data_IF_277392638001
#
_entry.id   IF_277392638001
#
_cell.length_a   1.000
_cell.length_b   1.000
_cell.length_c   1.000
_cell.angle_alpha   90.00
_cell.angle_beta   90.00
_cell.angle_gamma   90.00
#
_symmetry.space_group_name_H-M   'P 1'
#
loop_
_entity.id
_entity.type
_entity.pdbx_description
1 polymer ?
#
# COMPACT_ATOMS: atom_id res chain seq x y z
N UNK A 1 0.61 -12.17 39.48
CA UNK A 1 -0.42 -12.53 38.13
C UNK A 1 -0.63 -11.43 37.01
N UNK A 2 -0.32 -12.04 35.59
CA UNK A 2 -0.05 -11.72 34.81
C UNK A 2 -1.07 -11.61 34.35
N UNK A 3 -1.39 -9.95 33.87
CA UNK A 3 -2.75 -9.03 33.25
C UNK A 3 -2.53 -9.26 31.82
N UNK A 4 -3.20 -10.30 31.56
CA UNK A 4 -3.43 -11.13 29.97
C UNK A 4 -4.44 -10.15 29.52
N UNK A 5 -4.03 -9.08 28.54
CA UNK A 5 -4.93 -8.18 27.83
C UNK A 5 -5.44 -9.31 26.47
N UNK A 6 -6.92 -8.31 26.56
CA UNK A 6 -7.61 -9.21 24.78
C UNK A 6 -6.74 -8.60 23.87
N UNK A 7 -6.91 -9.31 22.90
CA UNK A 7 -6.47 -8.60 21.40
C UNK A 7 -7.22 -7.06 21.26
N UNK A 8 -8.43 -6.34 21.23
CA UNK A 8 -8.79 -5.86 20.97
C UNK A 8 -8.57 -4.34 21.97
N UNK A 9 -8.11 -4.81 23.12
CA UNK A 9 -7.81 -4.10 24.72
C UNK A 9 -5.97 -3.51 24.06
N UNK A 10 -5.20 -4.66 23.46
CA UNK A 10 -4.23 -4.50 23.05
C UNK A 10 -3.78 -3.46 21.75
N UNK A 11 -4.91 -3.69 20.77
CA UNK A 11 -5.39 -2.34 19.65
C UNK A 11 -5.66 -1.32 20.24
N UNK A 12 -6.51 -1.01 20.99
CA UNK A 12 -6.63 0.13 22.05
C UNK A 12 -5.72 0.95 22.72
N UNK A 13 -5.19 0.07 23.14
CA UNK A 13 -3.58 0.58 23.40
C UNK A 13 -2.74 0.82 22.90
N UNK A 14 -2.48 0.12 21.40
CA UNK A 14 -1.55 0.73 20.57
C UNK A 14 -2.14 2.09 20.14
N UNK A 15 -3.35 2.11 20.27
CA UNK A 15 -3.85 3.39 19.74
C UNK A 15 -4.18 4.74 20.80
N UNK A 16 -4.00 4.03 21.72
CA UNK A 16 -4.02 5.37 22.80
C UNK A 16 -2.03 5.72 23.39
N UNK A 17 -1.44 4.95 22.87
CA UNK A 17 0.08 5.43 23.60
C UNK A 17 0.84 5.54 22.50
N UNK A 18 0.63 5.40 20.97
CA UNK A 18 1.33 5.87 19.95
C UNK A 18 0.75 6.73 19.32
N UNK A 19 1.39 7.42 18.49
CA UNK A 19 0.94 8.71 17.51
C UNK A 19 1.54 8.22 16.23
N UNK A 20 1.64 8.72 15.21
CA UNK A 20 2.20 9.40 14.23
C UNK A 20 3.50 9.65 14.09
N UNK A 21 4.47 9.49 13.40
CA UNK A 21 6.10 10.22 13.08
C UNK A 21 5.88 11.19 12.46
N UNK A 22 5.48 12.78 13.05
CA UNK A 22 5.53 13.86 11.88
C UNK A 22 6.64 14.07 11.32
N UNK A 23 7.60 13.45 10.27
CA UNK A 23 8.85 13.53 9.39
C UNK A 23 8.08 12.80 7.85
N UNK A 24 8.45 14.36 7.64
CA UNK A 24 8.52 14.28 6.04
C UNK A 24 9.83 14.12 4.98
N UNK A 25 9.97 13.33 3.81
CA UNK A 25 11.27 13.38 3.13
C UNK A 25 10.25 13.93 1.66
N UNK A 26 11.49 14.49 0.74
CA UNK A 26 10.96 14.31 -0.53
C UNK A 26 11.95 12.94 -1.24
N UNK A 27 11.45 12.86 -1.98
CA UNK A 27 11.80 11.62 -2.59
C UNK A 27 11.74 11.43 -4.70
N UNK A 28 12.53 11.42 -5.37
CA UNK A 28 12.20 11.28 -7.10
C UNK A 28 10.74 10.18 -7.17
N UNK A 29 9.93 11.05 -8.39
CA UNK A 29 9.10 10.37 -8.67
C UNK A 29 8.92 8.66 -8.65
N UNK A 30 10.24 8.06 -9.50
CA UNK A 30 10.27 7.20 -9.68
C UNK A 30 10.46 5.98 -8.56
N UNK A 31 10.92 6.48 -7.11
CA UNK A 31 10.83 5.88 -6.09
C UNK A 31 9.58 6.06 -5.19
N UNK A 32 8.97 6.93 -5.43
CA UNK A 32 7.08 7.18 -4.67
C UNK A 32 6.48 6.62 -4.60
N UNK A 33 6.39 5.69 -5.59
CA UNK A 33 5.31 4.16 -5.77
C UNK A 33 5.41 3.41 -4.13
N UNK A 34 4.15 2.87 -3.98
CA UNK A 34 4.04 2.35 -2.40
C UNK A 34 4.49 3.39 -1.06
N UNK A 35 4.88 4.60 -0.97
CA UNK A 35 4.87 5.50 -0.39
C UNK A 35 3.91 6.25 0.59
N UNK A 36 3.89 6.41 1.42
CA UNK A 36 2.74 7.47 2.06
C UNK A 36 3.19 9.38 1.97
N UNK A 37 2.26 9.82 0.91
CA UNK A 37 2.00 10.98 1.27
C UNK A 37 1.97 11.71 2.14
N UNK A 38 2.45 12.50 2.38
CA UNK A 38 2.69 13.38 3.91
C UNK A 38 2.10 14.90 3.49
N UNK A 39 1.38 15.49 2.68
CA UNK A 39 0.84 16.83 2.32
C UNK A 39 -0.22 16.56 1.09
N UNK A 40 -1.09 17.68 0.69
CA UNK A 40 -1.42 17.66 -0.02
C UNK A 40 -1.22 18.12 -1.53
N UNK A 41 -1.48 17.17 -2.49
CA UNK A 41 -0.90 18.01 -3.53
C UNK A 41 -1.78 18.60 -4.40
N UNK A 42 -1.50 19.92 -4.82
CA UNK A 42 -2.51 20.71 -5.45
C UNK A 42 -1.75 20.88 -6.84
N UNK A 43 -2.53 20.34 -8.08
CA UNK A 43 -1.74 21.56 -9.09
C UNK A 43 -1.33 22.80 -9.74
N UNK A 44 -0.43 22.96 -9.45
CA UNK A 44 -0.23 24.91 -10.39
C UNK A 44 -0.08 24.94 -11.85
N UNK A 45 -0.58 24.04 -12.77
CA UNK A 45 -0.86 24.32 -14.20
C UNK A 45 -2.00 23.76 -14.90
N UNK A 46 -2.64 23.71 -15.60
CA UNK A 46 -3.64 23.53 -16.49
C UNK A 46 -3.24 22.02 -17.10
N UNK A 47 -4.09 21.16 -16.95
CA UNK A 47 -4.14 20.03 -17.23
C UNK A 47 -5.30 19.44 -18.53
N UNK A 48 -5.37 19.21 -20.35
CA UNK A 48 -4.42 19.89 -20.62
C UNK A 48 -3.67 21.54 -20.57
N UNK A 49 -3.07 21.88 -20.84
CA UNK A 49 -2.26 23.51 -21.05
C UNK A 49 -2.75 24.25 -22.00
N UNK A 50 -3.67 23.46 -22.99
CA UNK A 50 -4.14 24.63 -24.73
C UNK A 50 -5.45 22.84 -24.97
N UNK A 51 -6.10 23.92 -25.73
CA UNK A 51 -7.23 22.85 -26.40
C UNK A 51 -6.71 22.11 -27.40
N UNK A 52 -7.27 20.77 -27.65
CA UNK A 52 -6.67 19.75 -28.54
C UNK A 52 -7.81 19.05 -28.88
N UNK A 53 -7.58 18.17 -30.23
CA UNK A 53 -8.14 17.08 -30.80
C UNK A 53 -8.17 15.93 -29.93
N UNK A 54 -9.36 15.38 -30.00
CA UNK A 54 -9.21 14.29 -29.55
C UNK A 54 -9.26 13.19 -30.61
N UNK A 55 -9.67 13.41 -32.29
CA UNK A 55 -9.47 13.03 -33.04
C UNK A 55 -8.09 13.43 -33.88
N UNK A 56 -7.72 12.13 -35.40
CA UNK A 56 -7.24 13.24 -36.33
C UNK A 56 -8.56 13.91 -37.43
N UNK A 57 -8.19 14.96 -37.86
CA UNK A 57 -9.59 15.75 -38.78
C UNK A 57 -9.32 16.73 -38.85
N UNK A 58 -10.41 17.94 -39.13
CA UNK A 58 -10.10 19.40 -39.50
C UNK A 58 -10.88 20.43 -38.46
N UNK A 59 -9.91 21.21 -37.91
CA UNK A 59 -10.51 22.03 -36.79
C UNK A 59 -11.31 22.85 -37.38
N UNK A 60 -12.66 23.28 -37.28
CA UNK A 60 -13.66 24.15 -37.95
C UNK A 60 -14.52 24.67 -36.39
N UNK A 61 -15.52 25.85 -37.57
CA UNK A 61 -16.17 26.41 -36.69
C UNK A 61 -17.63 25.54 -36.97
N UNK A 62 -18.16 24.72 -35.90
CA UNK A 62 -19.45 23.80 -35.72
C UNK A 62 -20.90 24.78 -36.75
N UNK A 63 -21.11 26.15 -36.97
CA UNK A 63 -21.80 26.90 -37.53
C UNK A 63 -21.39 26.48 -39.00
N UNK A 64 -20.25 26.39 -39.82
CA UNK A 64 -19.77 26.49 -40.71
C UNK A 64 -20.16 25.21 -41.66
N UNK A 65 -20.61 24.22 -41.02
CA UNK A 65 -21.37 22.41 -41.19
C UNK A 65 -22.64 22.23 -40.99
N UNK A 66 -23.20 23.58 -40.70
CA UNK A 66 -24.62 23.00 -40.39
C UNK A 66 -25.36 22.53 -41.78
N UNK A 67 -26.23 21.55 -41.64
CA UNK A 67 -26.93 21.40 -42.83
C UNK A 67 -26.27 20.79 -44.01
N UNK A 68 -24.98 20.54 -43.75
CA UNK A 68 -24.16 19.37 -44.44
C UNK A 68 -24.44 17.85 -44.63
N UNK A 69 -24.28 17.17 -45.56
CA UNK A 69 -24.35 15.84 -45.69
C UNK A 69 -23.35 15.58 -46.63
N UNK A 70 -23.34 14.37 -46.76
CA UNK A 70 -22.90 13.49 -48.01
C UNK A 70 -23.14 13.77 -49.47
N UNK A 71 -24.50 14.36 -49.66
CA UNK A 71 -24.93 14.81 -51.13
C UNK A 71 -25.11 16.44 -50.90
N UNK A 72 -24.59 16.99 -50.05
CA UNK A 72 -24.16 18.46 -49.91
C UNK A 72 -23.26 18.55 -49.06
N UNK A 73 -21.95 18.56 -48.91
CA UNK A 73 -21.00 19.08 -48.07
C UNK A 73 -20.91 20.51 -47.89
N UNK A 74 -19.93 20.57 -46.71
CA UNK A 74 -19.62 22.29 -46.80
C UNK A 74 -18.23 22.38 -47.23
N UNK A 75 -17.93 23.01 -48.35
CA UNK A 75 -16.20 23.15 -49.39
C UNK A 75 -15.71 24.44 -48.00
N UNK A 76 -14.60 23.97 -47.34
CA UNK A 76 -13.82 24.73 -46.56
C UNK A 76 -11.92 25.05 -47.16
N UNK A 77 -11.83 26.12 -47.70
CA UNK A 77 -10.64 26.04 -47.59
C UNK A 77 -9.25 25.45 -46.34
N UNK A 78 -8.48 24.84 -46.95
CA UNK A 78 -7.76 24.34 -45.94
C UNK A 78 -6.42 25.36 -45.73
N UNK A 79 -6.72 25.87 -44.42
CA UNK A 79 -5.83 27.55 -44.20
C UNK A 79 -4.47 26.82 -43.91
N UNK A 80 -4.42 25.81 -42.96
CA UNK A 80 -3.42 25.07 -41.99
C UNK A 80 -3.08 23.66 -41.91
N UNK A 81 -2.15 22.89 -41.20
CA UNK A 81 -1.71 21.75 -40.77
C UNK A 81 -1.11 21.84 -39.40
N UNK A 82 -1.74 21.72 -38.60
CA UNK A 82 -1.13 21.51 -37.30
C UNK A 82 -0.40 20.36 -37.02
N UNK A 83 0.89 20.40 -37.01
CA UNK A 83 1.74 19.15 -36.52
C UNK A 83 1.89 18.53 -35.31
N UNK A 84 2.07 17.36 -34.66
CA UNK A 84 2.36 17.10 -33.12
C UNK A 84 3.67 17.84 -32.75
N UNK A 85 3.04 18.46 -31.40
CA UNK A 85 4.11 19.14 -30.24
C UNK A 85 4.44 20.59 -30.71
N UNK A 86 3.18 21.13 -32.30
CA UNK A 86 3.95 22.25 -32.44
C UNK A 86 2.54 23.14 -31.70
N UNK A 87 2.66 24.38 -31.24
CA UNK A 87 1.01 25.13 -31.08
C UNK A 87 0.60 25.31 -32.32
N UNK A 88 -0.62 25.97 -32.13
CA UNK A 88 -1.77 25.99 -33.29
C UNK A 88 -1.60 28.03 -33.12
N UNK A 89 -0.82 28.88 -33.49
CA UNK A 89 -1.08 29.80 -33.57
C UNK A 89 -1.65 30.63 -34.84
N UNK A 90 -2.60 29.51 -35.14
CA UNK A 90 -3.76 30.30 -36.03
C UNK A 90 -4.89 30.72 -35.54
N UNK A 91 -5.77 31.54 -36.10
CA UNK A 91 -6.94 32.15 -35.83
C UNK A 91 -7.96 31.82 -36.88
N UNK A 92 -8.77 30.67 -36.17
CA UNK A 92 -9.74 30.24 -37.60
C UNK A 92 -10.77 31.27 -37.99
N UNK A 93 -11.39 32.04 -39.07
CA UNK A 93 -11.83 32.85 -39.41
C UNK A 93 -13.29 31.41 -39.62
N UNK A 94 -14.35 32.44 -39.92
CA UNK A 94 -15.36 32.09 -40.58
C UNK A 94 -15.07 31.43 -42.17
N UNK A 95 -16.10 30.16 -42.41
CA UNK A 95 -15.70 29.67 -43.63
C UNK A 95 -14.44 28.76 -43.96
N UNK A 96 -13.77 28.15 -43.04
CA UNK A 96 -12.02 27.87 -42.90
C UNK A 96 -12.30 26.57 -42.16
N UNK A 97 -10.79 26.10 -42.62
CA UNK A 97 -10.64 24.38 -41.81
C UNK A 97 -9.68 24.86 -41.57
N UNK A 98 -8.97 23.41 -40.69
CA UNK A 98 -7.35 23.54 -40.01
C UNK A 98 -7.32 22.42 -39.79
N UNK A 99 -6.10 21.74 -40.28
CA UNK A 99 -5.98 19.50 -40.75
C UNK A 99 -5.03 20.23 -39.23
N UNK A 100 -5.99 18.68 -38.09
CA UNK A 100 -5.29 18.66 -36.90
C UNK A 100 -5.25 17.41 -36.44
N UNK A 101 -3.99 16.70 -35.91
CA UNK A 101 -3.67 15.04 -35.68
C UNK A 101 -4.12 14.94 -34.12
N UNK A 102 -4.81 13.84 -33.89
CA UNK A 102 -5.00 13.26 -32.78
C UNK A 102 -4.02 13.72 -31.24
N UNK A 103 -4.91 14.65 -30.45
CA UNK A 103 -3.81 15.19 -29.81
C UNK A 103 -3.56 16.59 -29.93
N UNK A 104 -3.06 16.57 -31.14
CA UNK A 104 -2.71 18.15 -31.25
C UNK A 104 -3.87 19.65 -31.19
N UNK A 105 -2.85 20.62 -31.33
CA UNK A 105 -3.32 21.71 -30.81
C UNK A 105 -4.52 22.04 -31.45
N UNK A 106 -5.19 22.86 -30.96
CA UNK A 106 -6.48 23.40 -32.20
C UNK A 106 -6.40 24.87 -32.37
N UNK A 107 -6.65 25.32 -33.41
CA UNK A 107 -6.40 27.00 -33.25
C UNK A 107 -7.52 27.92 -32.40
N UNK A 108 -7.23 28.95 -32.39
CA UNK A 108 -8.08 29.93 -31.75
C UNK A 108 -9.21 29.57 -32.33
N UNK A 109 -10.54 30.02 -32.39
CA UNK A 109 -11.85 30.01 -32.80
C UNK A 109 -12.46 28.97 -33.38
N UNK A 110 -11.97 27.64 -32.96
CA UNK A 110 -12.17 26.84 -33.84
C UNK A 110 -13.20 25.79 -32.10
N UNK A 111 -14.47 26.06 -32.74
CA UNK A 111 -15.45 24.74 -31.84
C UNK A 111 -16.29 23.88 -31.87
N UNK A 112 -15.02 22.64 -32.73
CA UNK A 112 -15.64 21.63 -33.03
C UNK A 112 -14.25 20.85 -33.68
N UNK A 113 -14.24 20.01 -33.81
CA UNK A 113 -13.14 18.89 -35.00
C UNK A 113 -14.51 17.54 -36.07
N UNK A 114 -13.89 17.86 -37.06
CA UNK A 114 -14.41 16.99 -37.75
C UNK A 114 -13.32 15.62 -38.50
N UNK A 115 -13.73 14.56 -37.74
CA UNK A 115 -13.45 13.36 -38.09
C UNK A 115 -12.96 13.28 -39.41
N UNK A 116 -11.54 13.22 -40.21
CA UNK A 116 -10.97 12.85 -41.29
C UNK A 116 -11.98 11.57 -42.02
N UNK A 117 -12.58 10.82 -41.25
CA UNK A 117 -13.69 10.02 -42.27
C UNK A 117 -14.65 10.33 -42.91
N UNK A 118 -15.30 11.27 -42.37
CA UNK A 118 -16.36 12.36 -42.72
C UNK A 118 -16.01 13.35 -43.66
N UNK A 119 -14.89 13.58 -44.15
CA UNK A 119 -14.17 14.44 -45.75
C UNK A 119 -13.75 14.05 -46.36
N UNK A 120 -13.44 14.64 -47.61
CA UNK A 120 -12.94 14.58 -48.63
C UNK A 120 -11.93 16.01 -49.41
N UNK A 121 -10.83 15.45 -48.89
CA UNK A 121 -9.81 16.25 -49.67
C UNK A 121 -9.89 16.77 -51.33
N UNK A 122 -10.44 17.59 -51.89
CA UNK A 122 -10.86 17.83 -53.31
C UNK A 122 -9.37 17.92 -54.14
N UNK A 123 -8.20 18.25 -53.27
CA UNK A 123 -6.59 18.55 -54.31
C UNK A 123 -6.38 19.56 -54.30
N UNK A 124 -7.40 20.23 -54.47
CA UNK A 124 -7.65 22.06 -55.14
C UNK A 124 -7.09 23.20 -53.27
N UNK A 125 -6.52 22.84 -52.30
CA UNK A 125 -6.98 23.53 -51.13
C UNK A 125 -8.39 23.04 -50.28
N UNK A 126 -9.14 22.84 -50.85
CA UNK A 126 -10.27 22.64 -50.10
C UNK A 126 -10.29 21.84 -49.90
N UNK A 127 -11.38 21.33 -48.53
CA UNK A 127 -11.94 20.23 -47.83
C UNK A 127 -13.39 20.42 -47.84
N UNK A 128 -13.85 18.73 -48.30
CA UNK A 128 -15.85 18.86 -47.92
C UNK A 128 -15.71 18.05 -46.85
N UNK A 129 -17.09 18.60 -46.15
CA UNK A 129 -17.08 18.06 -45.02
C UNK A 129 -18.69 17.57 -44.95
N UNK A 130 -18.57 16.11 -45.00
CA UNK A 130 -20.00 15.75 -44.91
C UNK A 130 -20.52 15.53 -44.05
N UNK A 131 -20.25 15.84 -42.66
CA UNK A 131 -21.06 15.65 -41.57
C UNK A 131 -21.01 16.94 -40.25
N UNK A 132 -21.89 17.44 -40.03
CA UNK A 132 -22.25 18.70 -39.11
C UNK A 132 -21.05 18.42 -37.72
N UNK A 133 -20.63 19.17 -37.26
CA UNK A 133 -19.82 19.56 -35.72
C UNK A 133 -20.75 19.99 -34.84
N UNK A 134 -20.96 19.52 -33.71
CA UNK A 134 -21.36 20.12 -33.07
C UNK A 134 -20.27 21.25 -32.36
N UNK A 135 -20.84 22.16 -31.66
CA UNK A 135 -19.80 22.99 -30.53
C UNK A 135 -19.54 21.62 -29.30
N UNK A 136 -17.86 22.02 -29.00
CA UNK A 136 -17.60 21.01 -28.17
C UNK A 136 -17.00 19.12 -28.82
N UNK A 137 -17.45 19.04 -30.10
CA UNK A 137 -17.12 18.01 -30.62
C UNK A 137 -15.79 17.39 -30.77
N UNK A 138 -15.78 16.61 -30.28
CA UNK A 138 -14.03 15.89 -30.83
C UNK A 138 -13.06 16.72 -29.97
N UNK A 139 -13.21 17.57 -28.87
CA UNK A 139 -12.11 18.40 -28.26
C UNK A 139 -12.00 18.04 -26.65
N UNK A 140 -10.68 18.24 -26.28
CA UNK A 140 -10.74 18.23 -24.89
C UNK A 140 -10.05 19.77 -24.51
N UNK A 141 -10.77 20.45 -23.90
CA UNK A 141 -10.83 21.88 -23.58
C UNK A 141 -8.97 21.85 -22.53
N UNK A 142 -8.20 23.27 -22.42
CA UNK A 142 -7.61 23.89 -21.20
C UNK A 142 -8.17 23.69 -20.44
N UNK A 143 -7.28 22.35 -19.51
CA UNK A 143 -7.97 22.37 -17.87
C UNK A 143 -9.29 21.48 -17.67
N UNK A 144 -9.57 20.93 -18.55
CA UNK A 144 -10.77 19.84 -18.46
C UNK A 144 -10.16 18.90 -17.56
N UNK A 145 -9.41 18.00 -17.36
CA UNK A 145 -8.75 17.39 -15.71
C UNK A 145 -8.24 17.96 -15.17
N UNK A 146 -7.21 19.26 -15.20
CA UNK A 146 -7.01 19.53 -13.93
C UNK A 146 -6.93 21.41 -13.97
N UNK A 147 -7.00 22.08 -13.34
CA UNK A 147 -6.78 23.40 -13.32
C UNK A 147 -5.67 23.97 -11.99
N UNK A 148 -5.19 25.16 -11.91
CA UNK A 148 -4.69 25.40 -10.85
C UNK A 148 -5.21 25.78 -9.65
N UNK A 149 -4.66 25.06 -8.44
CA UNK A 149 -5.48 25.05 -7.09
C UNK A 149 -6.38 23.91 -6.44
N UNK A 150 -6.75 22.34 -7.74
CA UNK A 150 -7.30 21.88 -7.57
C UNK A 150 -6.75 20.87 -7.00
N UNK A 151 -6.65 20.17 -5.49
CA UNK A 151 -6.09 18.80 -5.22
C UNK A 151 -6.24 17.25 -5.82
N UNK A 152 -5.59 17.14 -6.21
CA UNK A 152 -4.77 16.23 -7.11
C UNK A 152 -5.19 14.64 -6.16
N UNK A 153 -4.24 14.82 -5.22
CA UNK A 153 -4.26 13.52 -4.27
C UNK A 153 -3.68 14.51 -2.55
N UNK A 154 -4.92 13.38 -1.68
CA UNK A 154 -4.30 13.67 -0.60
C UNK A 154 -3.44 13.37 0.57
N UNK A 155 -3.19 14.21 1.65
CA UNK A 155 -2.05 13.67 2.38
C UNK A 155 -2.54 11.87 3.19
N UNK A 156 -1.40 11.43 3.81
CA UNK A 156 -1.90 9.83 4.18
C UNK A 156 -2.15 8.91 2.97
N UNK A 157 -2.15 9.10 1.84
CA UNK A 157 -2.67 8.18 0.56
C UNK A 157 -1.46 7.49 0.14
N UNK A 158 -1.30 6.15 0.37
CA UNK A 158 -0.40 5.51 -0.48
C UNK A 158 -0.60 5.52 -1.68
N UNK A 159 0.78 6.22 -2.06
CA UNK A 159 0.39 5.94 -3.80
C UNK A 159 0.64 4.65 -4.87
N UNK A 160 0.04 4.96 -5.67
CA UNK A 160 -0.34 3.86 -6.53
C UNK A 160 0.68 4.02 -8.18
N UNK A 161 0.49 3.27 -9.28
CA UNK A 161 0.67 3.26 -10.29
C UNK A 161 0.71 4.76 -10.98
N UNK A 162 -0.71 4.67 -10.79
CA UNK A 162 -2.04 5.80 -11.58
C UNK A 162 -1.65 7.05 -10.51
N UNK A 163 -1.63 7.48 -9.34
CA UNK A 163 -0.83 8.55 -8.39
C UNK A 163 0.45 9.29 -9.08
N UNK A 164 1.35 8.51 -9.09
CA UNK A 164 2.65 8.39 -10.26
C UNK A 164 2.34 8.90 -11.41
N UNK A 165 1.59 8.47 -12.30
CA UNK A 165 0.66 8.95 -13.56
C UNK A 165 0.27 10.06 -13.82
N UNK A 166 -0.53 10.90 -12.58
CA UNK A 166 -1.08 12.06 -12.36
C UNK A 166 -0.03 13.23 -11.76
N UNK A 167 1.02 12.37 -10.71
CA UNK A 167 2.08 13.72 -10.65
C UNK A 167 3.03 14.18 -11.77
N UNK A 168 2.98 12.87 -12.87
CA UNK A 168 4.01 13.40 -13.76
C UNK A 168 3.00 14.13 -14.55
N UNK A 169 1.87 14.64 -14.66
CA UNK A 169 0.64 14.75 -15.71
C UNK A 169 1.00 15.83 -15.02
N UNK A 170 1.12 16.75 -13.48
CA UNK A 170 1.73 17.86 -13.29
C UNK A 170 2.52 18.67 -13.10
N UNK A 171 3.35 17.87 -13.52
CA UNK A 171 5.15 18.26 -13.30
C UNK A 171 5.81 17.88 -12.18
N UNK A 172 4.99 17.28 -11.29
CA UNK A 172 5.23 16.55 -9.77
C UNK A 172 6.61 15.53 -9.84
N UNK A 173 7.89 16.20 -9.37
CA UNK A 173 9.43 15.42 -10.14
C UNK A 173 9.94 15.01 -8.26
N UNK A 174 9.65 15.66 -7.65
CA UNK A 174 10.06 15.84 -6.01
C UNK A 174 8.72 15.42 -5.73
N UNK A 175 8.68 14.42 -4.43
CA UNK A 175 7.44 14.08 -4.12
C UNK A 175 7.61 13.99 -2.34
N UNK A 176 6.82 15.03 -1.46
CA UNK A 176 6.71 14.72 -0.29
C UNK A 176 6.14 13.64 0.28
N UNK A 177 6.44 12.57 0.98
CA UNK A 177 6.47 11.25 1.47
C UNK A 177 6.41 11.23 2.78
N UNK A 178 6.33 10.46 3.32
CA UNK A 178 6.21 10.29 5.23
C UNK A 178 7.49 9.48 4.98
N UNK A 179 8.31 9.70 5.83
CA UNK A 179 9.58 8.96 6.27
C UNK A 179 9.10 8.20 6.77
N UNK A 180 10.13 6.97 6.18
CA UNK A 180 9.84 5.36 6.32
C UNK A 180 10.60 5.16 8.09
N UNK A 181 9.21 4.33 8.44
CA UNK A 181 9.69 3.88 9.99
C UNK A 181 10.96 2.84 10.16
N UNK A 182 11.68 3.40 10.92
CA UNK A 182 13.03 2.63 11.12
C UNK A 182 12.98 1.48 12.22
N UNK A 183 12.87 0.48 12.01
CA UNK A 183 12.81 -0.76 12.98
C UNK A 183 13.87 -1.70 13.00
N UNK A 184 14.07 -1.87 13.77
CA UNK A 184 14.96 -2.37 14.74
C UNK A 184 14.65 -4.02 15.02
N UNK A 185 15.33 -4.98 14.60
CA UNK A 185 15.69 -6.37 14.88
C UNK A 185 16.54 -6.77 15.42
N UNK A 186 16.21 -7.51 16.97
CA UNK A 186 17.33 -7.99 17.89
C UNK A 186 16.69 -9.56 17.93
N UNK A 187 17.33 -10.82 18.04
CA UNK A 187 17.03 -11.99 18.27
C UNK A 187 17.89 -11.94 19.78
N UNK A 188 17.68 -13.04 20.50
CA UNK A 188 18.14 -13.57 21.64
C UNK A 188 17.85 -14.77 22.00
N UNK A 189 19.17 -15.79 22.23
CA UNK A 189 19.05 -17.17 22.58
C UNK A 189 20.08 -17.64 22.46
N UNK A 190 20.95 -18.86 23.53
CA UNK A 190 22.04 -19.15 23.23
C UNK A 190 21.79 -20.20 22.76
N UNK A 191 20.71 -21.04 22.23
CA UNK A 191 20.77 -22.26 20.98
C UNK A 191 20.68 -21.53 19.56
N UNK A 192 20.30 -20.28 19.45
CA UNK A 192 20.30 -19.39 18.23
C UNK A 192 21.94 -19.57 17.19
N UNK A 193 22.01 -19.75 16.25
CA UNK A 193 22.87 -19.61 15.17
C UNK A 193 22.24 -18.40 13.73
N UNK A 194 22.84 -18.23 13.29
CA UNK A 194 22.91 -17.62 12.07
C UNK A 194 22.52 -18.83 10.89
N UNK A 195 21.06 -18.07 9.94
CA UNK A 195 20.46 -19.26 8.81
C UNK A 195 22.02 -19.94 7.97
N UNK A 196 23.25 -19.10 7.55
CA UNK A 196 24.08 -19.98 7.00
C UNK A 196 24.89 -21.07 7.62
N UNK A 197 24.50 -21.02 9.15
CA UNK A 197 25.25 -21.98 9.33
C UNK A 197 24.77 -23.51 9.78
N UNK A 198 25.90 -24.16 10.41
CA UNK A 198 25.65 -25.55 10.38
C UNK A 198 25.20 -25.96 12.07
N UNK A 199 23.74 -25.85 12.12
CA UNK A 199 23.80 -25.51 13.78
C UNK A 199 24.36 -27.40 14.25
N UNK A 200 25.58 -27.41 15.70
CA UNK A 200 25.11 -28.20 16.67
C UNK A 200 24.13 -28.70 17.53
N UNK A 201 24.63 -29.76 18.27
CA UNK A 201 23.42 -30.42 19.21
C UNK A 201 23.11 -29.43 19.85
N UNK A 202 21.75 -29.62 20.01
CA UNK A 202 20.67 -28.30 20.92
C UNK A 202 20.71 -26.80 20.30
N UNK A 203 21.46 -26.37 19.23
CA UNK A 203 21.28 -25.58 18.39
C UNK A 203 20.28 -25.31 17.13
N UNK A 204 19.48 -23.95 17.36
CA UNK A 204 18.64 -23.93 15.80
C UNK A 204 18.91 -22.91 15.13
N UNK A 205 18.95 -22.92 14.06
CA UNK A 205 18.99 -21.32 13.20
C UNK A 205 18.04 -20.42 13.43
N UNK A 206 18.39 -19.07 13.49
CA UNK A 206 17.45 -17.84 13.54
C UNK A 206 16.83 -17.58 12.32
N UNK A 207 15.11 -18.17 12.22
CA UNK A 207 14.28 -18.11 11.04
C UNK A 207 13.19 -17.18 11.72
N UNK A 208 13.32 -16.27 12.70
CA UNK A 208 12.98 -14.99 13.15
C UNK A 208 13.27 -13.75 12.72
N UNK A 209 14.39 -13.53 12.68
CA UNK A 209 14.86 -12.24 12.13
C UNK A 209 14.39 -12.22 10.92
N UNK A 210 15.20 -13.24 9.65
CA UNK A 210 14.81 -13.12 7.93
C UNK A 210 13.08 -13.22 7.82
N UNK A 211 12.47 -13.39 8.52
CA UNK A 211 10.87 -13.33 8.68
C UNK A 211 10.91 -12.15 8.74
N UNK A 212 10.77 -11.42 9.68
CA UNK A 212 10.39 -10.77 10.36
C UNK A 212 11.06 -9.36 9.67
N UNK A 213 12.21 -9.45 9.17
CA UNK A 213 12.47 -8.55 8.45
C UNK A 213 11.97 -8.38 6.44
N UNK A 214 11.35 -9.68 6.23
CA UNK A 214 10.83 -9.54 5.21
C UNK A 214 9.00 -9.19 5.35
N UNK A 215 8.62 -9.21 6.17
CA UNK A 215 7.35 -8.87 6.84
C UNK A 215 7.76 -7.53 6.98
N UNK A 216 8.36 -6.95 7.69
CA UNK A 216 8.69 -5.49 8.05
C UNK A 216 8.85 -4.63 6.56
N UNK A 217 9.65 -5.27 5.91
CA UNK A 217 10.07 -4.33 4.50
C UNK A 217 8.61 -4.31 3.61
N UNK A 218 7.91 -5.85 3.54
CA UNK A 218 6.48 -5.33 2.92
C UNK A 218 5.74 -4.42 3.94
N UNK A 219 5.75 -4.14 4.70
CA UNK A 219 5.14 -2.40 5.36
C UNK A 219 5.28 -1.85 5.24
N UNK A 220 6.62 -1.19 4.25
CA UNK A 220 7.14 -0.45 3.91
C UNK A 220 8.62 0.99 5.01
N UNK A 221 8.89 -0.31 5.51
CA UNK A 221 9.54 0.23 6.79
C UNK A 221 11.02 0.05 6.46
N UNK A 222 11.97 0.76 6.58
CA UNK A 222 13.67 0.03 7.42
C UNK A 222 13.57 -0.61 8.04
N UNK A 223 14.43 -1.79 7.86
CA UNK A 223 14.84 -2.91 8.83
C UNK A 223 16.88 -2.56 9.16
N UNK A 224 16.79 -2.69 10.36
CA UNK A 224 18.15 -2.77 10.94
C UNK A 224 18.23 -3.57 11.92
N UNK A 225 19.03 -5.10 11.42
CA UNK A 225 18.74 -6.41 11.94
C UNK A 225 20.32 -6.22 12.98
N UNK A 226 19.95 -5.85 14.59
CA UNK A 226 21.22 -6.13 15.26
C UNK A 226 21.80 -7.40 15.00
N UNK A 227 21.50 -8.76 14.71
CA UNK A 227 22.00 -9.65 14.70
C UNK A 227 21.50 -10.43 16.29
N UNK A 228 22.47 -11.98 16.43
CA UNK A 228 21.68 -12.36 17.94
C UNK A 228 22.36 -12.14 18.68
N UNK A 229 21.68 -11.93 20.15
CA UNK A 229 22.57 -11.54 20.91
C UNK A 229 22.81 -12.57 22.05
N UNK A 230 23.65 -13.50 22.55
CA UNK A 230 23.07 -14.28 23.61
C UNK A 230 22.42 -13.81 25.21
N UNK A 231 21.83 -14.74 25.66
CA UNK A 231 20.84 -14.97 26.64
C UNK A 231 21.99 -13.99 28.38
N UNK A 232 22.79 -12.74 27.90
CA UNK A 232 23.20 -12.05 28.97
C UNK A 232 22.38 -10.90 28.75
N UNK A 233 22.08 -10.25 29.67
CA UNK A 233 21.08 -9.35 30.58
C UNK A 233 21.87 -7.44 30.03
N UNK A 234 23.13 -7.39 30.30
CA UNK A 234 23.66 -6.84 29.79
C UNK A 234 24.10 -6.58 28.81
N UNK A 235 24.39 -7.31 28.11
CA UNK A 235 24.81 -6.97 26.55
C UNK A 235 23.06 -7.11 25.78
N UNK A 236 22.14 -7.85 25.87
CA UNK A 236 21.16 -7.42 25.41
C UNK A 236 20.11 -5.94 26.05
N UNK A 237 20.58 -5.73 27.17
CA UNK A 237 20.25 -4.18 27.40
C UNK A 237 21.03 -2.82 26.57
N UNK A 238 22.28 -3.59 26.73
CA UNK A 238 23.01 -2.51 25.87
C UNK A 238 22.82 -2.75 24.22
N UNK A 239 22.41 -3.47 23.35
CA UNK A 239 21.37 -3.72 21.91
C UNK A 239 20.68 -3.22 22.21
N UNK A 240 19.49 -2.79 22.56
CA UNK A 240 18.75 -2.74 22.91
C UNK A 240 18.64 -0.89 23.08
N UNK A 241 19.45 -0.88 24.31
CA UNK A 241 19.93 0.84 24.24
C UNK A 241 20.45 1.53 22.63
N UNK A 242 21.69 1.21 22.29
CA UNK A 242 21.40 1.14 20.60
C UNK A 242 20.53 1.14 19.91
N UNK A 243 19.78 -0.16 19.89
CA UNK A 243 18.28 0.21 18.40
C UNK A 243 17.33 1.22 19.17
N UNK A 244 17.15 1.34 20.15
CA UNK A 244 16.41 2.99 20.41
C UNK A 244 16.81 4.24 20.56
N UNK A 245 18.37 4.63 20.32
CA UNK A 245 18.75 5.29 20.15
C UNK A 245 18.71 5.65 18.46
N UNK A 246 18.92 4.42 17.56
CA UNK A 246 18.92 4.50 16.09
C UNK A 246 17.47 4.29 15.46
N UNK A 247 16.84 3.73 15.83
CA UNK A 247 15.58 3.35 15.61
C UNK A 247 14.18 4.00 15.89
N UNK A 248 13.11 3.70 15.06
CA UNK A 248 11.99 4.22 15.41
C UNK A 248 10.91 3.22 17.06
N UNK A 249 11.29 2.41 16.42
CA UNK A 249 10.81 0.82 17.02
C UNK A 249 11.67 -0.21 17.04
N UNK A 250 11.43 -0.82 17.83
CA UNK A 250 12.67 -2.16 18.04
C UNK A 250 11.39 -3.29 18.41
N UNK A 251 12.22 -4.45 18.02
CA UNK A 251 11.43 -5.41 17.97
C UNK A 251 12.08 -6.82 18.43
N UNK A 252 12.57 -7.53 19.90
CA UNK A 252 13.09 -8.70 20.76
C UNK A 252 12.46 -9.99 20.18
N UNK A 253 12.80 -10.59 19.54
CA UNK A 253 12.29 -11.69 19.05
C UNK A 253 13.69 -12.80 19.97
N UNK A 254 13.18 -13.50 20.30
CA UNK A 254 13.58 -14.76 21.89
C UNK A 254 12.99 -14.81 22.99
N UNK A 255 13.90 -15.51 23.90
CA UNK A 255 13.46 -15.79 24.94
C UNK A 255 12.39 -16.30 25.53
N UNK A 256 12.00 -17.56 25.06
CA UNK A 256 10.81 -18.83 25.29
C UNK A 256 10.86 -19.17 26.50
N UNK A 257 12.65 -18.95 27.66
CA UNK A 257 12.67 -19.50 28.88
C UNK A 257 11.82 -18.17 30.15
N UNK A 258 11.39 -18.44 31.52
CA UNK A 258 11.25 -17.54 31.97
C UNK A 258 12.07 -16.67 32.62
N UNK A 259 13.56 -17.18 32.63
CA UNK A 259 14.03 -15.86 33.07
C UNK A 259 14.89 -14.87 31.96
N UNK A 260 14.57 -15.23 30.82
CA UNK A 260 14.61 -14.49 29.60
C UNK A 260 13.77 -13.30 29.18
N UNK A 261 12.69 -14.14 29.68
CA UNK A 261 11.66 -12.92 29.19
C UNK A 261 11.31 -12.01 30.79
N UNK A 262 11.64 -12.79 31.97
CA UNK A 262 11.52 -11.70 32.78
C UNK A 262 13.00 -10.30 32.43
N UNK A 263 14.09 -10.83 32.13
CA UNK A 263 15.19 -10.21 31.53
C UNK A 263 14.64 -8.95 30.38
N UNK A 264 14.28 -9.04 29.15
CA UNK A 264 12.68 -8.35 28.53
C UNK A 264 12.15 -7.49 29.12
N UNK A 265 11.33 -8.01 30.24
CA UNK A 265 10.67 -6.88 30.65
C UNK A 265 11.64 -5.71 31.71
N UNK A 266 12.35 -6.50 32.54
CA UNK A 266 13.42 -5.36 33.28
C UNK A 266 14.11 -3.98 32.32
N UNK A 267 14.86 -4.79 30.89
CA UNK A 267 15.12 -3.99 30.09
C UNK A 267 14.10 -2.88 29.44
N UNK A 268 13.33 -3.34 29.27
CA UNK A 268 11.86 -2.42 28.96
C UNK A 268 11.91 -1.14 29.78
N UNK A 269 11.34 -1.78 31.41
CA UNK A 269 11.22 -1.01 32.28
C UNK A 269 12.15 -0.12 32.58
N UNK A 270 13.45 -0.63 32.37
CA UNK A 270 15.48 0.50 32.40
C UNK A 270 15.21 1.83 31.89
N UNK A 271 14.52 1.10 30.29
CA UNK A 271 14.53 2.40 28.98
C UNK A 271 13.32 3.28 29.31
N UNK A 272 12.57 2.75 29.55
CA UNK A 272 11.04 3.73 29.81
C UNK A 272 9.69 3.14 30.45
N UNK A 273 8.85 2.39 29.75
CA UNK A 273 7.54 2.05 30.54
C UNK A 273 6.88 0.58 29.60
N UNK A 274 6.96 -0.49 30.82
CA UNK A 274 6.11 -1.65 30.13
C UNK A 274 4.86 -1.27 30.02
N UNK A 275 4.00 -1.76 28.93
CA UNK A 275 2.38 -1.43 29.08
C UNK A 275 1.75 -3.03 29.37
N UNK A 276 2.30 -3.89 28.49
CA UNK A 276 2.01 -5.13 28.50
C UNK A 276 2.69 -6.03 28.80
N UNK A 277 2.38 -7.22 29.37
CA UNK A 277 2.97 -8.28 29.20
C UNK A 277 1.99 -10.05 29.63
N UNK A 278 1.89 -10.16 28.36
CA UNK A 278 1.34 -10.89 27.95
C UNK A 278 -0.44 -11.03 27.10
N UNK A 279 -0.63 -11.44 25.84
CA UNK A 279 -1.93 -11.31 25.33
C UNK A 279 -3.14 -12.64 24.92
N UNK A 280 -4.31 -12.20 25.41
CA UNK A 280 -5.23 -13.47 25.43
C UNK A 280 -5.48 -14.53 23.91
N UNK A 281 -4.25 -14.80 23.12
CA UNK A 281 -4.27 -15.45 22.04
C UNK A 281 -3.93 -16.39 21.89
N UNK A 282 -3.76 -17.20 20.95
CA UNK A 282 -2.98 -18.64 20.31
C UNK A 282 -2.31 -18.78 19.50
N UNK A 283 -1.30 -18.84 18.85
CA UNK A 283 -0.06 -18.87 19.45
C UNK A 283 0.11 -17.03 19.39
N UNK A 284 1.05 -16.84 20.96
CA UNK A 284 1.70 -15.96 20.61
C UNK A 284 1.01 -15.31 22.47
N UNK A 285 0.61 -15.72 23.25
CA UNK A 285 0.17 -15.55 25.06
C UNK A 285 1.46 -14.97 25.88
N UNK A 286 2.87 -15.30 25.36
CA UNK A 286 3.81 -14.22 25.89
C UNK A 286 4.81 -13.11 25.47
N UNK A 287 3.70 -12.68 24.63
CA UNK A 287 4.24 -10.93 23.78
C UNK A 287 4.33 -10.12 25.33
N UNK A 288 5.41 -9.19 25.19
CA UNK A 288 5.47 -8.01 25.51
C UNK A 288 5.63 -6.85 25.32
N UNK A 289 4.40 -5.46 25.51
CA UNK A 289 4.73 -4.42 24.35
C UNK A 289 5.17 -3.07 25.91
N UNK A 290 6.18 -2.71 25.61
CA UNK A 290 6.25 -1.10 26.05
C UNK A 290 6.97 -0.14 25.07
N UNK A 291 7.48 0.96 25.62
CA UNK A 291 7.74 2.34 25.30
C UNK A 291 8.94 2.71 26.10
N UNK A 292 10.06 3.41 24.95
CA UNK A 292 10.86 4.51 25.40
C UNK A 292 10.85 5.62 24.87
N UNK A 293 10.37 6.50 25.98
CA UNK A 293 9.88 7.82 25.13
C UNK A 293 8.59 7.63 24.05
N UNK A 294 8.54 7.75 22.91
CA UNK A 294 7.26 7.81 22.21
C UNK A 294 7.72 6.19 21.05
N UNK A 295 8.71 5.76 21.53
CA UNK A 295 9.33 4.58 20.34
C UNK A 295 8.62 2.97 20.95
N UNK A 296 7.75 2.61 20.49
CA UNK A 296 7.75 1.17 20.62
C UNK A 296 9.04 -0.07 20.80
N UNK A 297 8.42 -0.80 21.65
CA UNK A 297 9.50 -2.17 22.28
C UNK A 297 8.67 -3.39 22.00
N UNK A 298 8.49 -4.08 21.09
CA UNK A 298 7.87 -5.68 21.38
C UNK A 298 8.85 -6.17 21.61
N UNK A 299 8.56 -6.83 22.54
CA UNK A 299 9.20 -8.34 22.57
C UNK A 299 8.13 -9.45 22.30
N UNK A 300 8.89 -10.15 21.31
CA UNK A 300 8.06 -11.11 20.65
C UNK A 300 8.41 -12.62 20.78
N UNK A 301 7.45 -13.81 21.06
CA UNK A 301 7.62 -14.97 20.98
C UNK A 301 8.45 -15.46 20.45
N UNK A 302 9.38 -16.51 20.61
CA UNK A 302 10.65 -17.22 19.99
C UNK A 302 9.75 -18.01 19.24
N UNK A 303 8.96 -18.93 19.42
CA UNK A 303 8.25 -19.53 18.26
C UNK A 303 7.86 -18.68 17.04
N UNK A 304 8.09 -19.13 15.94
CA UNK A 304 8.22 -18.99 14.75
C UNK A 304 7.02 -18.13 13.93
N UNK A 305 5.55 -19.14 14.04
CA UNK A 305 4.83 -19.10 13.74
C UNK A 305 3.75 -18.11 15.13
N UNK A 306 4.03 -17.98 16.08
CA UNK A 306 3.32 -17.22 17.27
C UNK A 306 4.49 -15.43 16.77
N UNK A 307 5.44 -15.56 16.64
CA UNK A 307 6.04 -13.91 15.95
C UNK A 307 5.68 -13.53 14.81
N UNK A 308 5.00 -14.73 13.87
CA UNK A 308 4.16 -14.13 12.72
C UNK A 308 3.02 -13.31 13.20
N UNK A 309 2.04 -14.35 13.74
CA UNK A 309 0.79 -13.95 14.25
C UNK A 309 1.08 -12.68 14.99
N UNK A 310 2.13 -12.29 15.95
CA UNK A 310 1.54 -11.33 16.95
C UNK A 310 2.22 -10.07 16.05
N UNK A 311 3.13 -10.54 14.47
CA UNK A 311 3.49 -9.49 13.93
C UNK A 311 2.90 -8.76 12.97
N UNK A 312 1.44 -9.66 12.39
CA UNK A 312 0.77 -9.70 11.60
C UNK A 312 -0.63 -8.21 12.89
N UNK A 313 -0.84 -9.06 13.72
CA UNK A 313 -2.21 -8.80 14.33
C UNK A 313 -2.18 -7.37 15.44
N UNK A 314 -0.10 -7.23 15.62
CA UNK A 314 -0.14 -5.99 16.54
C UNK A 314 1.23 -5.44 16.25
N UNK A 315 2.19 -5.75 15.59
CA UNK A 315 3.20 -4.68 15.19
C UNK A 315 2.68 -4.42 13.59
N UNK A 316 2.12 -4.99 12.98
CA UNK A 316 1.37 -4.06 11.38
C UNK A 316 0.64 -3.17 12.04
N UNK A 317 -0.70 -3.09 13.13
CA UNK A 317 -1.53 -1.77 13.12
C UNK A 317 -0.43 -1.17 14.48
N UNK A 318 0.39 -1.39 14.72
CA UNK A 318 1.54 -0.47 15.74
C UNK A 318 2.01 0.52 14.69
N UNK A 319 2.83 -0.16 13.37
CA UNK A 319 3.55 0.74 12.74
C UNK A 319 2.90 1.23 11.59
N UNK A 320 1.43 0.61 11.23
CA UNK A 320 0.12 1.35 10.95
C UNK A 320 -0.13 2.75 11.49
N UNK A 321 0.23 2.79 12.65
CA UNK A 321 -0.39 4.07 13.60
C UNK A 321 0.72 5.28 13.35
N UNK A 322 1.75 4.34 13.78
CA UNK A 322 3.71 5.32 13.72
C UNK A 322 3.52 6.19 12.11
N UNK A 323 3.08 5.45 10.88
CA UNK A 323 2.79 6.07 9.71
C UNK A 323 2.16 6.73 8.90
N UNK A 324 0.82 6.91 10.25
CA UNK A 324 -0.16 7.54 9.42
C UNK A 324 -0.73 6.92 8.36
N UNK A 325 -1.24 5.59 8.58
CA UNK A 325 -1.51 4.79 7.14
C UNK A 325 -2.59 3.45 7.54
N UNK A 326 -3.47 3.32 7.02
CA UNK A 326 -3.88 2.16 7.00
C UNK A 326 -3.77 0.84 6.15
N UNK A 327 -3.23 0.12 7.53
CA UNK A 327 -2.54 -0.88 6.85
C UNK A 327 -3.74 -2.28 7.12
N UNK A 328 -5.13 -2.10 7.32
CA UNK A 328 -6.26 -3.27 6.95
C UNK A 328 -5.96 -4.64 6.27
N UNK A 329 -6.09 -5.58 6.17
CA UNK A 329 -6.09 -6.68 5.52
C UNK A 329 -7.26 -6.87 4.62
N UNK A 330 -6.86 -7.15 3.55
CA UNK A 330 -8.46 -8.14 3.32
C UNK A 330 -8.48 -9.34 3.55
N UNK A 331 -10.25 -9.49 3.70
CA UNK A 331 -10.56 -10.62 4.42
C UNK A 331 -11.31 -11.02 3.07
N UNK A 332 -11.43 -12.33 3.01
CA UNK A 332 -12.59 -13.01 2.23
C UNK A 332 -13.44 -14.49 3.02
N UNK A 333 -14.84 -14.32 2.37
CA UNK A 333 -15.49 -15.49 3.19
C UNK A 333 -15.35 -16.55 2.90
N UNK A 334 -15.22 -17.71 3.59
CA UNK A 334 -15.53 -19.28 3.01
C UNK A 334 -15.72 -19.93 4.41
N UNK A 335 -15.75 -21.30 3.79
CA UNK A 335 -16.25 -22.20 4.52
C UNK A 335 -15.35 -22.91 5.20
N UNK A 336 -14.93 -23.98 6.01
CA UNK A 336 -13.89 -24.91 6.82
C UNK A 336 -14.47 -26.04 6.43
N UNK A 337 -13.43 -26.80 5.70
CA UNK A 337 -13.53 -27.78 5.17
C UNK A 337 -13.80 -29.06 6.24
N UNK A 338 -13.13 -28.95 7.52
CA UNK A 338 -13.33 -29.60 8.60
C UNK A 338 -13.64 -29.35 9.90
N UNK A 339 -13.94 -30.23 11.31
CA UNK A 339 -14.12 -29.28 12.16
C UNK A 339 -13.32 -29.35 13.12
N UNK A 340 -12.93 -28.02 13.44
CA UNK A 340 -11.65 -27.18 14.69
C UNK A 340 -12.21 -27.40 15.60
N UNK A 341 -11.40 -28.01 16.53
CA UNK A 341 -11.81 -27.54 18.36
C UNK A 341 -11.00 -26.45 18.87
N UNK A 342 -11.52 -25.76 19.81
CA UNK A 342 -11.18 -24.69 20.51
C UNK A 342 -10.86 -24.64 21.98
N UNK A 343 -10.15 -23.81 22.80
CA UNK A 343 -10.27 -23.70 24.20
C UNK A 343 -10.63 -22.63 23.96
N UNK A 344 -11.76 -22.45 25.12
CA UNK A 344 -12.66 -21.38 25.76
C UNK A 344 -11.27 -20.63 26.13
N UNK A 345 -11.86 -19.18 26.09
CA UNK A 345 -10.50 -17.61 27.21
C UNK A 345 -9.53 -17.31 26.68
N UNK A 346 -9.34 -17.83 25.12
CA UNK A 346 -8.13 -17.42 24.06
C UNK A 346 -8.96 -17.14 22.52
N UNK A 347 -8.58 -16.19 22.13
CA UNK A 347 -8.62 -16.30 20.65
C UNK A 347 -7.87 -16.93 19.86
N UNK A 348 -7.68 -18.08 19.32
CA UNK A 348 -7.14 -18.77 18.30
C UNK A 348 -7.00 -18.29 16.55
N UNK A 349 -5.73 -18.36 16.56
CA UNK A 349 -5.51 -18.41 15.01
C UNK A 349 -5.05 -19.39 14.14
N UNK A 350 -5.82 -19.40 13.16
CA UNK A 350 -5.16 -21.05 12.62
C UNK A 350 -4.95 -20.62 10.77
N UNK A 351 -3.88 -20.67 10.22
CA UNK A 351 -3.42 -20.70 9.16
C UNK A 351 -4.23 -21.73 7.94
N UNK A 352 -4.86 -21.33 6.73
CA UNK A 352 -5.17 -22.40 5.86
C UNK A 352 -5.03 -21.92 4.69
N UNK A 353 -5.00 -23.04 3.75
CA UNK A 353 -5.30 -22.65 2.22
C UNK A 353 -7.19 -22.41 2.05
N UNK A 354 -6.44 -21.68 1.08
CA UNK A 354 -7.92 -21.52 0.39
C UNK A 354 -8.34 -22.83 -1.47
N UNK A 355 -9.08 -22.84 -1.59
CA UNK A 355 -9.86 -23.23 -2.31
C UNK A 355 -11.34 -23.76 -2.71
N UNK A 356 -11.52 -23.73 -3.87
CA UNK A 356 -12.54 -23.22 -4.36
C UNK A 356 -12.68 -22.94 -5.73
N UNK A 357 -14.14 -23.06 -6.71
CA UNK A 357 -14.39 -21.89 -7.90
C UNK A 357 -15.85 -21.77 -7.95
N UNK A 358 -15.68 -20.37 -8.73
CA UNK A 358 -17.20 -20.54 -8.88
C UNK A 358 -18.09 -19.65 -7.97
N UNK A 359 -16.97 -18.78 -6.52
CA UNK A 359 -17.90 -18.01 -5.96
C UNK A 359 -17.74 -18.97 -4.78
N UNK A 360 -17.96 -19.80 -4.58
CA UNK A 360 -17.86 -20.57 -2.62
C UNK A 360 -16.34 -20.68 -2.96
N UNK A 361 -16.03 -20.39 -1.62
CA UNK A 361 -13.91 -20.66 -1.18
C UNK A 361 -14.69 -21.48 -0.19
N UNK A 362 -13.21 -22.07 0.24
CA UNK A 362 -13.02 -23.48 1.37
C UNK A 362 -12.20 -23.05 1.72
N UNK A 363 -11.87 -23.05 3.21
CA UNK A 363 -10.97 -22.87 4.01
C UNK A 363 -10.38 -23.95 4.65
N UNK A 364 -9.29 -24.85 4.20
CA UNK A 364 -8.53 -26.18 4.72
C UNK A 364 -7.11 -25.40 6.11
N UNK A 365 -7.72 -25.38 7.00
CA UNK A 365 -6.88 -25.68 8.16
C UNK A 365 -5.41 -26.36 7.95
N UNK A 366 -4.63 -25.80 8.11
CA UNK A 366 -3.13 -25.89 7.99
C UNK A 366 -2.71 -26.37 9.90
N UNK A 367 -2.83 -27.51 9.84
CA UNK A 367 -2.29 -28.23 11.20
C UNK A 367 -1.31 -27.98 11.76
N UNK A 368 -0.85 -27.46 12.84
CA UNK A 368 1.11 -27.61 13.34
C UNK A 368 0.58 -27.22 14.55
N UNK A 369 2.16 -26.98 15.09
CA UNK A 369 2.29 -26.63 16.30
C UNK A 369 3.62 -25.03 15.98
N UNK A 370 3.31 -24.46 17.46
CA UNK A 370 3.82 -22.88 16.97
C UNK A 370 5.40 -23.14 16.34
N UNK A 371 5.96 -23.70 16.84
CA UNK A 371 7.60 -23.88 16.69
C UNK A 371 8.15 -24.41 14.98
N UNK A 372 6.83 -25.26 14.28
CA UNK A 372 6.66 -25.68 13.00
C UNK A 372 6.99 -24.97 11.98
N UNK A 373 8.23 -24.02 11.75
CA UNK A 373 7.57 -22.79 10.58
C UNK A 373 7.39 -23.00 9.28
N UNK A 374 7.20 -24.73 8.39
CA UNK A 374 6.80 -24.92 7.28
C UNK A 374 4.88 -25.36 7.65
N UNK A 375 4.21 -24.64 8.96
CA UNK A 375 3.09 -24.34 8.76
C UNK A 375 2.33 -23.01 8.44
N UNK A 376 3.88 -21.96 7.98
CA UNK A 376 3.40 -20.72 7.85
C UNK A 376 3.43 -20.76 6.01
N UNK A 377 4.59 -21.72 5.80
CA UNK A 377 4.54 -22.13 4.20
C UNK A 377 3.83 -22.88 3.47
N UNK A 378 2.98 -21.77 1.96
CA UNK A 378 2.11 -22.53 1.63
C UNK A 378 0.70 -21.94 2.04
N UNK A 379 0.25 -20.96 3.21
CA UNK A 379 -0.42 -20.40 3.96
C UNK A 379 -0.86 -19.48 3.14
N UNK A 380 -2.34 -19.45 2.61
CA UNK A 380 -3.56 -18.48 1.29
C UNK A 380 -3.56 -17.20 2.82
N UNK A 381 -3.86 -17.74 3.58
CA UNK A 381 -4.59 -16.75 4.72
C UNK A 381 -4.71 -17.59 6.46
N UNK A 382 -5.50 -16.87 7.04
CA UNK A 382 -5.14 -17.37 8.45
C UNK A 382 -7.37 -16.66 8.75
N UNK A 383 -7.43 -17.80 9.90
CA UNK A 383 -8.97 -16.88 10.22
C UNK A 383 -8.16 -17.28 11.50
N UNK A 384 -9.76 -16.28 12.63
CA UNK A 384 -9.59 -16.11 14.07
C UNK A 384 -10.81 -17.22 14.71
N UNK A 385 -10.87 -18.18 15.51
CA UNK A 385 -11.43 -18.72 16.52
C UNK A 385 -11.88 -17.82 17.79
N UNK A 386 -13.13 -17.34 17.92
CA UNK A 386 -13.08 -16.18 19.14
C UNK A 386 -12.88 -17.25 20.58
N UNK A 387 -12.42 -16.37 21.33
CA UNK A 387 -12.35 -16.59 22.32
C UNK A 387 -13.40 -17.15 23.53
N UNK A 388 -14.52 -17.26 22.96
CA UNK A 388 -15.80 -17.00 23.93
C UNK A 388 -16.78 -18.82 23.00
N UNK A 389 -15.96 -19.47 22.10
CA UNK A 389 -15.98 -20.34 20.81
C UNK A 389 -15.13 -21.40 21.47
N UNK A 390 -15.50 -22.77 21.70
CA UNK A 390 -15.33 -24.15 21.92
C UNK A 390 -15.07 -24.58 20.66
N UNK A 391 -14.76 -24.04 19.49
CA UNK A 391 -14.10 -25.01 17.89
C UNK A 391 -15.34 -24.46 16.67
N UNK A 392 -15.09 -24.85 15.80
CA UNK A 392 -16.13 -24.63 14.44
C UNK A 392 -16.22 -25.75 14.34
N UNK A 393 -17.77 -26.36 13.47
CA UNK A 393 -17.93 -27.58 12.64
C UNK A 393 -17.14 -26.81 11.27
N UNK A 394 -17.36 -28.05 11.05
CA UNK A 394 -17.33 -28.09 9.51
C UNK A 394 -18.38 -27.82 8.34
N UNK A 395 -17.85 -27.18 7.95
CA UNK A 395 -18.69 -26.53 6.86
C UNK A 395 -19.06 -25.09 7.45
N UNK A 396 -18.90 -24.31 8.62
CA UNK A 396 -18.67 -23.08 9.32
C UNK A 396 -18.30 -22.29 8.02
N UNK A 397 -19.65 -21.17 8.29
CA UNK A 397 -18.78 -19.48 7.29
C UNK A 397 -17.44 -19.21 8.13
N UNK A 398 -16.55 -18.35 7.93
CA UNK A 398 -15.47 -17.88 8.68
C UNK A 398 -15.11 -16.31 7.98
N UNK A 399 -14.46 -15.84 7.88
CA UNK A 399 -13.70 -14.59 7.42
C UNK A 399 -12.52 -15.04 7.24
N UNK A 400 -11.47 -15.24 6.55
CA UNK A 400 -10.39 -15.44 6.19
C UNK A 400 -10.08 -14.39 6.09
N UNK A 401 -8.56 -13.87 6.32
CA UNK A 401 -7.36 -12.72 6.02
C UNK A 401 -6.20 -12.71 5.57
N UNK A 402 -6.28 -12.45 4.22
CA UNK A 402 -5.32 -12.88 2.73
C UNK A 402 -3.85 -12.75 3.42
N UNK A 403 -2.80 -13.65 3.05
CA UNK A 403 -1.44 -13.58 3.63
C UNK A 403 -0.94 -13.06 2.51
N UNK A 404 -0.95 -13.83 1.48
CA UNK A 404 -0.34 -13.98 0.09
C UNK A 404 -1.14 -12.82 -0.78
N UNK A 405 -0.02 -12.22 -1.19
CA UNK A 405 -0.46 -10.75 -2.09
C UNK A 405 -1.69 -10.89 -2.67
N UNK A 406 -2.46 -10.43 -3.16
CA UNK A 406 -3.51 -10.13 -4.18
C UNK A 406 -2.69 -8.91 -5.12
#
# INVERSE_FOLDING_TARGET
MLYVKTPEEVLSLIESEFSPLEQAEFVALSEAVGRVLAEDIAAREYVPDFDRSTVDGFAVRASDTFGCSDAIPAILPLQATVLMGEGADYLLNEGECVAVPTGGAVPRGTDGVVMVEYTEDYGDGTIGVAKPAAPGMNLIFRGDDVYPGKVILHKGRSLSSADIGALAAIGRVQVPVAKKVTVGVISTGDELVPPEAQPGPGQVRDVNSPMLEAMLSTFGCHVVNYGIVVDDEALLSQKVNQAIAECDAVLLSGGSSVGVKDAACRIIESAGQLLLHGIAIKPGKPTILGKAGKKPIVGLPGHPVAAYFITKLFVQPLLGRLMDRDMTAYTVTARVTESISANHGRAQYHCCRLTGTGGELYAQPIRGKSGLITTLAGTDGYFCISRDCEGLPQGAEIQVTITSGV
#
